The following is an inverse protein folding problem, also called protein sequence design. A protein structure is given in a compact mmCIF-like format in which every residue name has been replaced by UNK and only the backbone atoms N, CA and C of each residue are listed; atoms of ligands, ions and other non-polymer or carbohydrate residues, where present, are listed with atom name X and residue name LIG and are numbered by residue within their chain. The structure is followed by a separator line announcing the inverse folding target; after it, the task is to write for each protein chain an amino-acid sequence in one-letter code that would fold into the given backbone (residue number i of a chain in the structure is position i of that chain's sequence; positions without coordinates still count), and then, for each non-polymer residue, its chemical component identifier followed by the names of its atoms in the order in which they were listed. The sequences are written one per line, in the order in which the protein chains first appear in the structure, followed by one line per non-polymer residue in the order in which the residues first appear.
data_IF_219676484104
#
_entry.id   IF_219676484104
#
_cell.length_a   1.000
_cell.length_b   1.000
_cell.length_c   1.000
_cell.angle_alpha   90.00
_cell.angle_beta   90.00
_cell.angle_gamma   90.00
#
_symmetry.space_group_name_H-M   'P 1'
#
loop_
_entity.id
_entity.type
_entity.pdbx_description
1 polymer ?
#
# COMPACT_ATOMS: atom_id res chain seq x y z
N UNK A 1 28.28 -0.68 17.11
CA UNK A 1 28.03 0.47 17.54
C UNK A 1 27.23 0.87 16.18
N UNK A 2 25.81 0.98 16.07
CA UNK A 2 24.64 1.98 15.26
C UNK A 2 25.07 3.16 15.06
N UNK A 3 25.72 4.01 14.95
CA UNK A 3 25.44 5.09 15.08
C UNK A 3 23.76 5.96 14.56
N UNK A 4 23.30 6.38 15.94
CA UNK A 4 21.80 6.60 15.64
C UNK A 4 21.66 7.30 14.47
N UNK A 5 21.80 6.65 13.39
CA UNK A 5 20.72 7.61 11.98
C UNK A 5 19.17 8.49 12.19
N UNK A 6 19.46 9.45 12.81
CA UNK A 6 18.42 10.26 13.16
C UNK A 6 17.32 10.10 11.51
N UNK A 7 16.15 9.27 11.86
CA UNK A 7 15.26 8.28 10.46
C UNK A 7 14.41 9.97 9.84
N UNK A 8 14.67 11.02 10.81
CA UNK A 8 14.00 12.54 10.02
C UNK A 8 14.96 12.93 8.41
N UNK A 9 16.31 12.29 8.66
CA UNK A 9 17.33 12.72 7.89
C UNK A 9 18.09 11.63 7.28
N UNK A 10 17.01 10.30 6.79
CA UNK A 10 17.49 8.90 6.33
C UNK A 10 17.41 8.86 4.84
N UNK A 11 16.03 9.64 4.40
CA UNK A 11 15.47 10.30 3.60
C UNK A 11 16.17 11.16 2.45
N UNK A 12 17.03 12.01 3.18
CA UNK A 12 17.76 12.96 2.34
C UNK A 12 18.58 12.22 1.29
N UNK A 13 18.54 13.42 -0.21
CA UNK A 13 18.76 12.85 -1.59
C UNK A 13 18.41 11.32 -1.80
N UNK A 14 17.35 10.58 -1.47
CA UNK A 14 16.84 9.11 -2.17
C UNK A 14 15.13 9.58 -2.72
N UNK A 15 14.84 8.64 -3.25
CA UNK A 15 14.02 8.78 -3.95
C UNK A 15 12.94 7.50 -3.65
N UNK A 16 12.04 7.91 -3.68
CA UNK A 16 10.88 6.62 -3.40
C UNK A 16 9.85 6.94 -4.53
N UNK A 17 8.95 5.69 -4.83
CA UNK A 17 7.63 5.37 -5.47
C UNK A 17 6.50 5.09 -4.89
N UNK A 18 5.57 5.71 -4.95
CA UNK A 18 4.42 5.74 -4.68
C UNK A 18 3.05 5.56 -5.71
N UNK A 19 2.74 4.17 -5.66
CA UNK A 19 1.22 3.86 -6.36
C UNK A 19 0.04 4.15 -6.01
N UNK A 20 -1.18 4.80 -6.38
CA UNK A 20 -2.17 5.13 -5.79
C UNK A 20 -1.94 6.02 -4.69
N UNK A 21 -1.52 7.36 -5.07
CA UNK A 21 -0.55 8.68 -4.22
C UNK A 21 -1.62 9.17 -4.31
N UNK A 22 -2.41 9.80 -5.12
CA UNK A 22 -3.62 10.76 -5.27
C UNK A 22 -4.31 11.05 -4.10
N UNK A 23 -4.56 10.09 -2.98
CA UNK A 23 -5.80 9.94 -1.80
C UNK A 23 -5.71 8.55 -1.08
N UNK A 24 -6.27 9.04 0.08
CA UNK A 24 -6.24 7.43 1.06
C UNK A 24 -4.23 6.83 1.79
N UNK A 25 -4.23 5.74 1.73
CA UNK A 25 -3.29 5.53 2.56
C UNK A 25 -2.29 5.92 1.43
N UNK A 26 -2.14 6.13 0.01
CA UNK A 26 -1.17 6.06 -0.94
C UNK A 26 -0.49 7.76 -0.94
N UNK A 27 -1.51 8.69 -0.50
CA UNK A 27 -1.41 9.88 0.04
C UNK A 27 -0.48 10.33 1.34
N UNK A 28 -0.67 9.21 2.12
CA UNK A 28 -0.91 9.26 3.58
C UNK A 28 0.72 8.60 3.96
N UNK A 29 1.00 8.01 2.92
CA UNK A 29 2.70 7.39 3.01
C UNK A 29 3.44 8.09 1.80
N UNK A 30 3.16 9.06 0.49
CA UNK A 30 4.19 9.80 -0.10
C UNK A 30 3.99 11.03 1.07
N UNK A 31 3.42 11.39 1.70
CA UNK A 31 3.13 12.91 2.78
C UNK A 31 4.32 12.52 3.75
N UNK A 32 4.61 11.45 3.99
CA UNK A 32 5.60 10.89 5.25
C UNK A 32 7.24 10.77 4.95
N UNK A 33 6.90 10.13 3.04
CA UNK A 33 8.38 10.35 2.48
C UNK A 33 8.96 11.71 2.14
N UNK A 34 7.38 12.69 1.43
CA UNK A 34 8.11 14.32 1.59
C UNK A 34 8.78 14.17 2.60
N UNK A 35 8.18 14.43 3.89
CA UNK A 35 8.25 15.31 5.53
C UNK A 35 9.95 14.31 6.06
N UNK A 36 9.92 13.16 5.77
CA UNK A 36 11.34 12.73 5.45
C UNK A 36 12.07 12.88 4.99
N UNK A 37 11.91 13.79 3.74
CA UNK A 37 13.29 14.65 2.93
C UNK A 37 13.48 13.70 1.59
N UNK A 38 12.60 12.53 1.45
CA UNK A 38 12.39 11.79 0.34
C UNK A 38 12.46 12.90 -0.68
N UNK A 39 12.81 12.51 -2.10
CA UNK A 39 12.13 13.11 -3.81
C UNK A 39 10.93 11.40 -3.46
N UNK A 40 9.47 12.24 -4.00
CA UNK A 40 8.79 11.18 -4.44
C UNK A 40 8.26 11.17 -5.81
N UNK A 41 7.78 10.23 -5.64
CA UNK A 41 7.36 9.89 -7.52
C UNK A 41 5.76 9.19 -7.14
N UNK A 42 4.99 9.82 -7.03
CA UNK A 42 3.83 9.50 -6.62
C UNK A 42 2.47 9.70 -7.94
N UNK A 43 2.16 8.09 -8.15
CA UNK A 43 1.48 7.52 -9.42
C UNK A 43 0.40 7.39 -9.09
N UNK A 44 -0.77 7.92 -9.49
CA UNK A 44 -2.27 7.03 -9.77
C UNK A 44 -2.59 7.35 -11.19
N UNK A 45 -3.73 7.28 -11.70
CA UNK A 45 -4.18 7.12 -12.56
C UNK A 45 -5.57 8.36 -12.63
N UNK A 46 -5.85 9.16 -11.54
CA UNK A 46 -6.14 10.61 -11.87
C UNK A 46 -5.43 11.22 -12.51
N UNK A 47 -6.09 12.80 -13.47
CA UNK A 47 -5.30 13.35 -14.37
C UNK A 47 -4.55 14.04 -13.12
N UNK A 48 -3.74 15.00 -13.79
CA UNK A 48 -2.80 15.76 -12.59
C UNK A 48 -3.05 16.92 -12.15
N UNK A 49 -4.60 17.32 -12.96
CA UNK A 49 -5.46 19.11 -12.37
C UNK A 49 -6.22 18.11 -11.43
N UNK A 50 -6.72 16.95 -10.71
CA UNK A 50 -7.31 16.51 -10.14
C UNK A 50 -7.32 16.96 -8.34
N UNK A 51 -8.55 17.40 -7.84
CA UNK A 51 -8.14 18.43 -6.65
C UNK A 51 -7.15 17.61 -5.40
N UNK A 52 -7.30 15.99 -5.69
CA UNK A 52 -6.70 15.46 -4.98
C UNK A 52 -5.29 15.96 -4.62
N UNK A 53 -4.54 16.12 -5.67
CA UNK A 53 -2.98 16.53 -5.91
C UNK A 53 -3.04 17.75 -5.51
N UNK A 54 -3.43 18.72 -5.37
CA UNK A 54 -4.05 19.91 -4.68
C UNK A 54 -3.49 19.86 -3.39
N UNK A 55 -4.44 18.82 -2.79
CA UNK A 55 -4.55 18.71 -1.59
C UNK A 55 -3.25 18.06 -0.96
N UNK A 56 -2.76 16.82 -1.61
CA UNK A 56 -1.45 16.27 -0.82
C UNK A 56 -0.52 17.82 -1.72
N UNK A 57 -0.35 18.45 -2.53
CA UNK A 57 0.63 19.62 -2.21
C UNK A 57 0.80 20.91 -1.10
N UNK A 58 -0.51 20.92 -1.07
CA UNK A 58 -0.97 22.39 0.52
C UNK A 58 -1.03 21.24 1.54
N UNK A 59 -1.06 20.07 1.99
CA UNK A 59 -0.19 19.28 2.90
C UNK A 59 0.94 18.83 3.31
N UNK A 60 1.80 19.17 1.68
CA UNK A 60 3.23 18.53 1.88
C UNK A 60 4.03 19.86 2.30
N UNK A 61 3.10 21.31 1.68
CA UNK A 61 4.02 22.64 1.88
C UNK A 61 5.61 23.12 1.47
N UNK A 62 6.08 23.23 1.84
CA UNK A 62 7.77 23.25 1.46
C UNK A 62 8.21 22.07 0.71
N UNK A 63 8.24 20.98 1.51
CA UNK A 63 8.26 19.61 1.23
C UNK A 63 7.68 19.49 -0.40
N UNK A 64 6.71 20.06 -0.61
CA UNK A 64 6.37 19.59 -2.28
C UNK A 64 7.03 19.73 -3.23
N UNK A 65 8.43 21.06 -3.15
CA UNK A 65 9.20 20.96 -4.35
C UNK A 65 9.97 19.64 -4.80
N UNK A 66 9.43 18.99 -3.53
CA UNK A 66 10.31 17.39 -4.12
C UNK A 66 9.09 16.37 -4.15
N UNK A 67 7.89 16.43 -4.40
CA UNK A 67 6.85 15.45 -5.21
C UNK A 67 6.97 15.86 -6.70
N UNK A 68 6.96 14.44 -7.65
CA UNK A 68 6.90 14.02 -8.75
C UNK A 68 5.35 13.18 -8.86
N UNK A 69 4.38 14.20 -9.64
CA UNK A 69 3.26 13.56 -9.90
C UNK A 69 3.43 12.64 -11.32
N UNK A 70 3.10 11.81 -11.48
CA UNK A 70 3.29 10.76 -12.59
C UNK A 70 1.42 10.30 -12.76
N UNK A 71 0.53 10.35 -13.84
CA UNK A 71 -0.19 9.74 -14.26
C UNK A 71 -0.08 9.04 -15.15
N UNK A 72 -0.32 7.42 -14.04
CA UNK A 72 0.36 5.68 -14.78
C UNK A 72 -0.85 5.35 -14.39
N UNK A 73 -1.22 3.69 -15.38
CA UNK A 73 -1.80 3.09 -15.24
C UNK A 73 -0.77 1.74 -14.83
N UNK A 74 -1.20 1.54 -13.13
CA UNK A 74 0.05 0.37 -12.70
C UNK A 74 -0.14 -0.95 -13.89
N UNK A 75 -1.00 -1.13 -14.20
CA UNK A 75 -1.42 -2.13 -15.07
C UNK A 75 -0.74 -2.35 -16.31
N UNK A 76 -0.02 -1.15 -16.87
CA UNK A 76 0.67 -0.70 -17.85
C UNK A 76 2.15 -1.04 -18.01
N UNK A 77 2.71 -1.94 -18.46
CA UNK A 77 3.77 -1.44 -18.84
C UNK A 77 5.00 -0.51 -19.58
N UNK A 78 4.04 -0.01 -20.47
CA UNK A 78 5.07 1.08 -20.78
C UNK A 78 5.27 2.56 -19.67
N UNK A 79 4.04 2.25 -18.93
CA UNK A 79 4.05 3.06 -17.73
C UNK A 79 5.48 3.42 -17.47
N UNK A 80 5.63 1.61 -16.86
CA UNK A 80 6.92 1.75 -15.99
C UNK A 80 8.03 2.01 -16.45
N UNK A 81 8.01 1.42 -17.50
CA UNK A 81 9.46 1.72 -18.87
C UNK A 81 9.75 3.14 -18.90
N UNK A 82 8.61 3.78 -18.93
CA UNK A 82 8.96 5.63 -19.06
C UNK A 82 8.92 6.19 -17.47
N UNK A 83 8.93 5.47 -16.61
CA UNK A 83 9.35 6.04 -14.90
C UNK A 83 10.62 5.37 -14.73
N UNK A 84 10.70 4.24 -15.59
CA UNK A 84 12.12 3.73 -14.84
C UNK A 84 13.26 4.72 -15.41
N UNK A 85 12.86 4.74 -17.08
CA UNK A 85 13.80 5.87 -17.34
C UNK A 85 14.18 6.95 -17.13
N UNK A 86 12.89 8.04 -16.35
CA UNK A 86 12.97 9.07 -15.73
C UNK A 86 13.42 8.87 -14.30
N UNK A 87 13.08 8.45 -13.60
CA UNK A 87 14.31 8.15 -12.56
C UNK A 87 15.94 7.82 -12.49
N UNK A 88 16.16 6.84 -13.58
CA UNK A 88 17.52 6.61 -14.56
C UNK A 88 18.62 8.48 -14.82
N UNK A 89 17.58 8.69 -15.56
CA UNK A 89 17.76 10.22 -16.04
C UNK A 89 18.16 11.17 -14.76
N UNK A 90 16.90 11.08 -13.81
CA UNK A 90 17.13 12.31 -12.49
C UNK A 90 17.86 11.86 -11.87
N UNK A 91 18.94 10.85 -11.50
CA UNK A 91 20.35 10.15 -11.29
C UNK A 91 20.16 10.34 -9.34
N UNK A 92 18.75 10.62 -8.89
CA UNK A 92 18.27 10.53 -7.18
C UNK A 92 18.02 9.00 -7.15
N UNK A 93 18.98 8.37 -6.34
CA UNK A 93 19.09 6.49 -6.19
C UNK A 93 17.72 6.24 -5.12
N UNK A 94 17.27 5.32 -6.32
CA UNK A 94 15.76 4.81 -6.01
C UNK A 94 16.15 4.01 -4.45
N UNK A 95 15.45 4.25 -3.21
CA UNK A 95 15.71 3.69 -1.78
C UNK A 95 14.33 2.98 -1.66
N UNK A 96 12.91 3.74 -2.00
CA UNK A 96 11.55 2.90 -1.79
C UNK A 96 10.85 2.95 -3.25
N UNK A 97 10.24 1.21 -2.81
CA UNK A 97 8.86 1.50 -3.66
C UNK A 97 7.92 0.95 -2.74
N UNK A 98 6.36 1.90 -2.67
CA UNK A 98 5.10 1.16 -2.22
C UNK A 98 4.18 0.92 -3.13
N UNK A 99 4.09 -0.37 -3.53
CA UNK A 99 2.75 -0.74 -4.27
C UNK A 99 1.46 -1.15 -3.50
N UNK A 100 1.14 0.30 -3.40
CA UNK A 100 -0.04 1.09 -2.47
C UNK A 100 -1.95 0.95 -3.52
N UNK A 101 -1.29 0.88 -4.88
CA UNK A 101 -2.15 1.01 -5.51
C UNK A 101 -3.14 -0.21 -5.68
N UNK A 102 -4.72 -0.04 -5.73
CA UNK A 102 -5.42 -1.49 -5.56
C UNK A 102 -7.02 -0.71 -5.68
N UNK A 103 -7.62 -1.83 -6.22
CA UNK A 103 -8.91 -1.74 -6.16
C UNK A 103 -10.36 -2.85 -5.93
N UNK A 104 -11.54 -2.88 -5.22
CA UNK A 104 -11.50 -3.94 -4.66
C UNK A 104 -12.80 -4.07 -5.24
N UNK A 105 -13.54 -5.44 -5.08
CA UNK A 105 -14.54 -5.77 -6.20
C UNK A 105 -15.38 -6.27 -5.16
N UNK A 106 -16.89 -6.17 -4.39
CA UNK A 106 -17.39 -6.47 -3.11
C UNK A 106 -18.20 -7.50 -3.89
N UNK A 107 -18.04 -8.42 -4.86
CA UNK A 107 -19.18 -9.61 -5.46
C UNK A 107 -17.74 -10.86 -5.21
N UNK A 108 -19.41 -12.03 -4.89
CA UNK A 108 -19.11 -13.57 -5.01
C UNK A 108 -18.23 -14.21 -5.69
N UNK A 109 -17.88 -15.31 -5.84
CA UNK A 109 -17.39 -16.15 -6.51
C UNK A 109 -18.14 -16.10 -8.10
N UNK A 110 -19.53 -16.55 -8.18
CA UNK A 110 -21.00 -16.56 -8.58
C UNK A 110 -21.29 -15.31 -9.77
N UNK A 111 -20.49 -14.14 -9.05
CA UNK A 111 -21.21 -12.91 -9.66
C UNK A 111 -20.37 -11.99 -10.49
N UNK A 112 -19.20 -12.91 -9.68
CA UNK A 112 -17.43 -11.92 -10.38
C UNK A 112 -17.76 -12.65 -11.80
N UNK A 113 -17.78 -11.45 -12.82
CA UNK A 113 -17.63 -11.86 -14.47
C UNK A 113 -15.58 -11.92 -14.73
N UNK A 114 -15.62 -12.92 -15.84
CA UNK A 114 -13.87 -12.96 -16.32
C UNK A 114 -13.15 -11.64 -16.39
N UNK A 115 -13.76 -10.92 -16.87
CA UNK A 115 -13.27 -9.76 -17.04
C UNK A 115 -13.25 -9.02 -16.08
N UNK A 116 -13.88 -8.85 -15.12
CA UNK A 116 -13.98 -7.87 -13.49
C UNK A 116 -12.88 -8.52 -13.00
N UNK A 117 -12.89 -9.63 -13.10
CA UNK A 117 -11.89 -10.76 -12.70
C UNK A 117 -10.00 -10.54 -13.08
N UNK A 118 -10.48 -10.31 -14.32
CA UNK A 118 -8.79 -10.09 -14.78
C UNK A 118 -8.14 -8.74 -14.55
N UNK A 119 -9.32 -7.76 -14.79
CA UNK A 119 -9.09 -6.24 -14.33
C UNK A 119 -8.63 -5.66 -12.82
N UNK A 120 -9.46 -6.66 -12.04
CA UNK A 120 -8.73 -6.65 -10.76
C UNK A 120 -7.49 -7.03 -10.13
N UNK A 121 -7.03 -8.32 -11.13
CA UNK A 121 -5.77 -8.70 -10.58
C UNK A 121 -4.58 -8.26 -11.43
N UNK A 122 -4.91 -8.07 -13.15
CA UNK A 122 -3.87 -6.50 -13.83
C UNK A 122 -3.48 -5.38 -12.33
N UNK A 123 -4.24 -5.25 -12.22
CA UNK A 123 -3.86 -3.77 -10.89
C UNK A 123 -3.71 -4.13 -9.50
N UNK A 124 -3.91 -5.14 -8.87
CA UNK A 124 -3.44 -5.63 -7.55
C UNK A 124 -2.84 -6.69 -7.44
N UNK A 125 -2.35 -7.31 -8.77
CA UNK A 125 -1.13 -7.89 -8.66
C UNK A 125 0.06 -7.65 -9.33
N UNK A 126 -0.57 -7.91 -10.84
CA UNK A 126 0.39 -7.68 -12.18
C UNK A 126 0.98 -6.43 -12.19
N UNK A 127 0.35 -5.51 -11.40
CA UNK A 127 0.82 -4.22 -11.32
C UNK A 127 2.35 -3.87 -10.12
N UNK A 128 1.99 -4.68 -8.94
CA UNK A 128 3.07 -4.59 -8.26
C UNK A 128 4.26 -5.49 -8.96
N UNK A 129 4.13 -6.64 -10.04
CA UNK A 129 4.79 -7.48 -10.82
C UNK A 129 5.73 -6.55 -11.22
N UNK A 130 5.16 -6.22 -12.14
CA UNK A 130 5.51 -4.94 -13.30
C UNK A 130 6.12 -4.03 -12.57
N UNK A 131 5.58 -3.20 -11.34
CA UNK A 131 6.46 -2.05 -10.73
C UNK A 131 8.63 -2.81 -10.38
N UNK A 132 7.99 -4.07 -9.67
CA UNK A 132 9.56 -4.53 -9.03
C UNK A 132 10.02 -5.18 -10.34
N UNK A 133 10.06 -5.34 -11.39
CA UNK A 133 10.52 -6.20 -12.44
C UNK A 133 11.16 -4.65 -13.48
N UNK A 134 10.89 -4.26 -13.22
CA UNK A 134 10.93 -2.82 -13.91
C UNK A 134 11.99 -2.09 -13.44
N UNK A 135 11.52 -1.59 -11.80
CA UNK A 135 12.40 -0.73 -10.88
C UNK A 135 13.60 -1.52 -10.21
N UNK A 136 13.47 -3.07 -9.64
CA UNK A 136 14.16 -3.29 -8.86
C UNK A 136 15.95 -3.03 -9.17
N UNK A 137 15.95 -3.30 -10.43
CA UNK A 137 17.67 -2.66 -11.15
C UNK A 137 18.39 -1.25 -10.62
N UNK A 138 17.22 -0.77 -10.65
CA UNK A 138 17.29 0.66 -10.51
C UNK A 138 17.56 1.02 -8.62
N UNK A 139 17.43 0.21 -7.77
CA UNK A 139 17.35 0.01 -6.71
C UNK A 139 18.78 -0.37 -5.98
N UNK A 140 19.56 0.41 -4.77
CA UNK A 140 20.64 0.53 -4.15
C UNK A 140 20.60 -0.83 -3.45
N UNK A 141 21.72 -1.27 -2.77
CA UNK A 141 21.60 -1.91 -1.57
C UNK A 141 21.41 -1.44 -0.76
N UNK A 142 20.62 -1.95 0.35
CA UNK A 142 19.54 -1.05 1.51
C UNK A 142 17.94 -0.62 1.53
N UNK A 143 17.75 -0.68 -0.10
CA UNK A 143 16.58 -0.38 -0.23
C UNK A 143 15.79 -1.23 -0.10
N UNK A 144 14.27 -0.52 0.33
CA UNK A 144 13.16 -1.29 -0.02
C UNK A 144 12.03 -1.45 -0.36
N UNK A 145 11.13 -2.14 -0.60
CA UNK A 145 9.57 -2.39 -0.97
C UNK A 145 8.74 -2.28 -0.27
N UNK A 146 7.81 -2.05 -0.41
CA UNK A 146 6.33 -2.37 0.44
C UNK A 146 5.13 -2.50 -0.29
N UNK A 147 4.49 -3.82 -0.31
CA UNK A 147 3.27 -4.10 -0.85
C UNK A 147 2.28 -4.27 -0.03
N UNK A 148 1.27 -3.43 -0.22
CA UNK A 148 -0.12 -3.14 0.41
C UNK A 148 -0.71 -4.40 0.03
N UNK A 149 -1.04 -5.46 0.71
CA UNK A 149 -1.93 -6.24 1.14
C UNK A 149 -3.41 -6.09 1.25
N UNK A 150 -3.88 -6.92 2.29
CA UNK A 150 -5.31 -6.82 3.56
C UNK A 150 -5.00 -7.76 3.89
N UNK A 151 -5.99 -7.88 5.19
CA UNK A 151 -6.65 -8.83 6.19
C UNK A 151 -7.54 -9.91 5.59
N UNK A 152 -7.86 -9.40 3.71
CA UNK A 152 -8.09 -10.34 2.81
C UNK A 152 -7.18 -11.27 1.94
N UNK A 153 -5.97 -10.51 2.23
CA UNK A 153 -4.70 -11.95 2.10
C UNK A 153 -3.78 -12.87 3.28
N UNK A 154 -4.76 -12.73 4.42
CA UNK A 154 -4.89 -13.22 5.48
C UNK A 154 -5.47 -14.37 5.88
N UNK A 155 -6.68 -14.26 5.55
CA UNK A 155 -8.45 -14.66 6.41
C UNK A 155 -8.89 -14.84 4.52
N UNK A 156 -10.19 -15.37 5.11
CA UNK A 156 -11.32 -15.44 3.84
C UNK A 156 -12.14 -14.18 3.73
N UNK A 157 -12.02 -13.92 2.52
CA UNK A 157 -12.98 -12.78 2.28
C UNK A 157 -14.27 -12.89 1.21
N UNK A 158 -15.81 -12.74 1.45
CA UNK A 158 -16.40 -13.17 0.31
C UNK A 158 -15.77 -12.31 -0.97
N UNK A 159 -15.96 -11.41 -1.25
CA UNK A 159 -14.70 -11.28 -2.82
C UNK A 159 -13.90 -12.08 -3.18
N UNK A 160 -14.03 -13.02 -3.98
CA UNK A 160 -13.23 -13.80 -4.28
C UNK A 160 -11.83 -13.21 -5.39
N UNK A 161 -12.04 -12.13 -6.18
CA UNK A 161 -11.21 -11.73 -7.21
C UNK A 161 -10.29 -10.78 -5.89
N UNK A 162 -10.77 -9.98 -5.04
CA UNK A 162 -9.83 -9.19 -4.49
C UNK A 162 -9.14 -10.38 -3.05
N UNK A 163 -9.62 -11.44 -2.56
CA UNK A 163 -8.92 -12.41 -1.72
C UNK A 163 -7.90 -13.03 -2.73
N UNK A 164 -8.30 -13.13 -3.88
CA UNK A 164 -7.10 -14.01 -4.69
C UNK A 164 -5.80 -13.13 -5.01
N UNK A 165 -6.21 -12.05 -5.64
CA UNK A 165 -4.91 -10.79 -5.60
C UNK A 165 -4.54 -10.68 -4.29
N UNK A 166 -4.57 -10.70 -3.37
CA UNK A 166 -4.25 -10.12 -1.95
C UNK A 166 -3.13 -11.35 -1.38
N UNK A 167 -3.66 -12.42 -1.47
CA UNK A 167 -2.86 -13.70 -1.25
C UNK A 167 -1.98 -14.20 -2.36
N UNK A 168 -2.13 -14.02 -3.34
CA UNK A 168 -1.16 -13.89 -4.52
C UNK A 168 0.11 -12.71 -4.33
N UNK A 169 -0.46 -11.39 -4.25
CA UNK A 169 0.30 -10.79 -3.68
C UNK A 169 1.44 -10.86 -2.55
N UNK A 170 0.94 -11.73 -1.79
CA UNK A 170 2.02 -12.05 -0.73
C UNK A 170 2.84 -13.60 -0.55
N UNK A 171 2.48 -14.04 -1.73
CA UNK A 171 2.87 -15.33 -2.25
C UNK A 171 4.70 -14.38 -3.47
N UNK A 172 4.16 -13.45 -3.97
CA UNK A 172 5.12 -12.71 -5.02
C UNK A 172 6.17 -11.63 -4.34
N UNK A 173 5.79 -11.43 -3.12
CA UNK A 173 6.17 -10.56 -1.87
C UNK A 173 7.31 -11.72 -1.65
N UNK A 174 7.68 -12.89 -1.14
CA UNK A 174 8.32 -14.38 -0.89
C UNK A 174 9.44 -14.41 -1.90
N UNK A 175 8.78 -14.36 -3.09
CA UNK A 175 9.26 -14.83 -4.41
C UNK A 175 10.55 -13.28 -4.49
N UNK A 176 9.66 -12.39 -4.53
CA UNK A 176 10.93 -11.04 -4.42
C UNK A 176 11.88 -10.84 -3.42
N UNK A 177 11.53 -11.74 -2.66
CA UNK A 177 12.39 -11.08 -1.27
C UNK A 177 13.69 -12.07 -1.41
N UNK A 178 13.57 -13.09 -1.90
CA UNK A 178 14.57 -14.31 -2.43
C UNK A 178 15.87 -13.87 -3.42
N UNK A 179 14.62 -13.15 -4.57
CA UNK A 179 15.73 -13.21 -5.41
C UNK A 179 16.38 -11.93 -4.98
N UNK A 180 15.92 -11.00 -4.52
CA UNK A 180 16.58 -9.23 -4.18
C UNK A 180 17.13 -9.41 -2.62
N UNK A 181 17.30 -10.62 -2.19
CA UNK A 181 18.05 -10.50 -0.69
C UNK A 181 19.61 -10.29 -1.06
N UNK A 182 20.06 -10.81 -2.05
CA UNK A 182 22.00 -11.67 -2.44
C UNK A 182 21.81 -9.61 -2.74
N UNK A 183 21.15 -8.47 -3.08
CA UNK A 183 21.52 -7.64 -3.87
C UNK A 183 21.26 -7.05 -2.33
N UNK A 184 20.89 -6.81 -0.77
CA UNK A 184 20.40 -6.30 -0.08
C UNK A 184 19.20 -5.26 0.16
N UNK A 185 18.51 -5.93 -0.98
CA UNK A 185 17.23 -5.26 -1.05
C UNK A 185 15.97 -5.92 -0.36
N UNK A 186 15.56 -5.80 0.53
CA UNK A 186 14.19 -5.33 1.55
C UNK A 186 13.06 -5.88 0.88
N UNK A 187 11.91 -6.77 0.87
CA UNK A 187 10.95 -6.80 0.15
C UNK A 187 9.53 -7.79 1.38
N UNK A 188 8.38 -6.74 2.10
CA UNK A 188 7.93 -7.03 2.72
C UNK A 188 6.13 -7.02 1.89
N UNK A 189 5.23 -7.26 2.99
CA UNK A 189 3.69 -6.90 3.12
C UNK A 189 3.35 -6.02 4.31
N UNK A 190 2.52 -5.06 3.92
CA UNK A 190 1.59 -4.93 5.24
C UNK A 190 0.39 -5.47 4.77
N UNK A 191 0.02 -6.03 5.60
CA UNK A 191 -1.90 -6.00 5.59
C UNK A 191 -2.69 -5.23 5.78
N UNK A 192 -3.26 -4.24 5.91
CA UNK A 192 -4.47 -2.99 6.76
C UNK A 192 -5.56 -4.24 7.24
N UNK A 193 -6.01 -3.64 8.20
CA UNK A 193 -7.67 -4.56 7.96
C UNK A 193 -8.50 -2.86 7.77
N UNK A 194 -9.69 -2.28 8.60
CA UNK A 194 -10.20 -1.26 8.94
C UNK A 194 -9.62 -0.09 8.54
N UNK A 195 -9.97 0.83 6.98
CA UNK A 195 -8.92 2.16 7.01
C UNK A 195 -9.73 2.98 6.88
N UNK A 196 -9.83 4.16 7.69
CA UNK A 196 -11.01 4.94 7.07
C UNK A 196 -10.69 6.34 6.34
N UNK A 197 -10.63 5.51 4.62
CA UNK A 197 -10.56 6.04 3.65
C UNK A 197 -11.77 5.97 2.14
N UNK A 198 -11.61 6.86 1.41
CA UNK A 198 -12.77 6.84 0.10
C UNK A 198 -13.39 5.44 -0.04
N UNK A 199 -12.57 4.41 -0.13
CA UNK A 199 -12.74 3.23 -0.77
C UNK A 199 -13.79 2.44 0.08
N UNK A 200 -13.40 2.82 1.71
CA UNK A 200 -14.91 1.81 2.60
C UNK A 200 -15.60 3.46 2.79
N UNK A 201 -15.69 4.21 2.85
CA UNK A 201 -16.76 5.14 3.27
C UNK A 201 -17.66 5.34 2.31
N UNK A 202 -17.20 5.83 0.76
CA UNK A 202 -17.92 6.03 -0.01
C UNK A 202 -18.34 5.02 -0.85
N UNK A 203 -19.85 5.48 -1.19
CA UNK A 203 -20.83 3.98 -2.16
C UNK A 203 -20.35 4.03 -3.31
N UNK A 204 -20.35 2.55 -3.53
CA UNK A 204 -19.72 2.52 -4.98
C UNK A 204 -20.79 1.71 -5.91
N UNK A 205 -20.41 1.14 -7.55
CA UNK A 205 -21.65 0.44 -8.01
C UNK A 205 -22.20 -0.59 -7.34
N UNK A 206 -21.74 -1.07 -6.57
CA UNK A 206 -22.36 -2.52 -5.64
C UNK A 206 -23.17 -2.08 -4.01
N UNK A 207 -22.70 -1.18 -3.95
CA UNK A 207 -23.07 -0.79 -2.45
C UNK A 207 -23.53 0.67 -2.38
N UNK A 208 -24.84 0.75 -1.86
CA UNK A 208 -25.52 2.19 -1.65
C UNK A 208 -24.95 2.52 -0.28
N UNK A 209 -25.00 3.98 0.57
CA UNK A 209 -24.75 4.22 1.32
C UNK A 209 -25.28 3.81 3.06
N UNK A 210 -26.00 2.76 2.72
CA UNK A 210 -26.64 2.07 3.97
C UNK A 210 -25.67 0.75 3.79
N UNK A 211 -25.34 -0.21 2.77
CA UNK A 211 -24.47 -1.12 2.66
C UNK A 211 -23.54 -0.42 3.33
N UNK A 212 -22.67 0.50 2.47
CA UNK A 212 -21.35 1.00 3.15
C UNK A 212 -21.17 0.81 4.58
N UNK A 213 -21.75 1.72 4.90
CA UNK A 213 -22.29 2.01 6.13
C UNK A 213 -22.54 0.83 7.33
N UNK A 214 -23.15 -0.12 6.77
CA UNK A 214 -23.24 -1.35 7.11
C UNK A 214 -22.05 -2.51 7.49
N UNK A 215 -20.97 -2.23 5.73
CA UNK A 215 -20.12 -2.78 6.03
C UNK A 215 -19.09 -2.28 6.97
N UNK A 216 -18.79 -0.81 7.12
CA UNK A 216 -18.08 -0.43 8.15
C UNK A 216 -18.27 -0.60 9.39
N UNK A 217 -19.37 -0.74 10.07
CA UNK A 217 -20.12 -0.98 11.48
C UNK A 217 -19.56 -2.37 11.55
N UNK A 218 -19.96 -3.65 10.48
CA UNK A 218 -19.05 -5.08 10.68
C UNK A 218 -17.82 -5.11 11.01
N UNK A 219 -16.84 -4.88 9.97
CA UNK A 219 -15.74 -4.81 10.31
C UNK A 219 -14.81 -4.13 11.41
N UNK A 220 -16.23 -2.87 11.87
CA UNK A 220 -15.16 -1.90 13.43
C UNK A 220 -15.09 -2.93 14.47
N UNK A 221 -16.46 -3.67 14.78
CA UNK A 221 -16.70 -4.51 15.77
C UNK A 221 -16.31 -5.97 15.07
N UNK A 222 -15.60 -6.07 14.22
CA UNK A 222 -14.76 -7.54 14.07
C UNK A 222 -13.45 -7.07 14.53
N UNK A 223 -12.87 -5.71 15.02
CA UNK A 223 -11.84 -4.79 15.33
C UNK A 223 -11.66 -5.32 16.82
N UNK A 224 -10.61 -6.02 17.49
CA UNK A 224 -10.38 -5.73 19.12
C UNK A 224 -10.18 -3.87 19.30
N UNK A 225 -9.73 -3.25 18.59
CA UNK A 225 -9.42 -1.70 18.82
C UNK A 225 -10.70 -1.24 18.59
N UNK A 226 -11.39 -1.64 18.00
CA UNK A 226 -13.04 -1.22 17.63
C UNK A 226 -13.63 0.19 16.93
N UNK A 227 -12.36 0.33 16.15
CA UNK A 227 -12.14 1.69 15.16
C UNK A 227 -11.89 1.24 13.91
N UNK A 228 -11.93 2.00 13.11
CA UNK A 228 -10.86 2.04 11.97
C UNK A 228 -9.53 2.62 12.18
N UNK A 229 -8.56 2.40 11.34
CA UNK A 229 -6.94 3.14 11.51
C UNK A 229 -7.42 4.14 10.22
N UNK A 230 -6.71 5.36 10.91
CA UNK A 230 -6.46 6.44 10.19
C UNK A 230 -5.34 5.99 8.92
N UNK A 231 -5.22 6.74 7.79
CA UNK A 231 -4.26 6.16 6.80
C UNK A 231 -3.03 7.05 7.03
N UNK A 232 -2.57 7.47 7.91
CA UNK A 232 -1.15 7.91 8.35
C UNK A 232 -1.27 6.23 9.83
N UNK A 233 -1.80 6.11 10.04
CA UNK A 233 -1.26 4.57 10.86
C UNK A 233 -0.58 3.43 10.39
N UNK A 234 -1.38 3.42 9.18
CA UNK A 234 -0.66 2.54 8.17
C UNK A 234 0.30 2.84 7.41
N UNK A 235 0.39 4.03 6.83
CA UNK A 235 1.56 4.92 6.30
C UNK A 235 3.32 4.66 7.31
N UNK A 236 2.95 5.00 8.92
CA UNK A 236 3.74 4.67 9.81
C UNK A 236 4.29 3.40 9.73
N UNK A 237 3.52 2.21 9.43
CA UNK A 237 4.23 1.17 9.49
C UNK A 237 4.72 0.72 8.19
N UNK A 238 4.37 1.28 7.33
CA UNK A 238 4.88 1.52 5.87
C UNK A 238 6.64 2.12 5.53
N UNK A 239 6.37 2.97 6.47
CA UNK A 239 7.89 4.06 6.27
C UNK A 239 8.93 3.02 7.30
N UNK A 240 8.26 2.59 8.36
CA UNK A 240 9.01 1.38 9.45
C UNK A 240 9.46 0.42 8.40
N UNK A 241 8.99 -0.06 7.59
CA UNK A 241 9.28 -1.77 6.88
C UNK A 241 10.47 -0.84 5.76
N UNK A 242 10.36 0.17 5.91
CA UNK A 242 10.89 1.07 4.23
C UNK A 242 12.20 1.39 4.48
N UNK A 243 12.53 1.74 6.06
CA UNK A 243 13.19 2.40 7.16
C UNK A 243 14.58 1.41 7.20
N UNK A 244 15.38 1.90 8.02
CA UNK A 244 16.75 1.21 8.11
C UNK A 244 16.49 0.34 9.69
N UNK A 245 15.71 0.55 10.27
CA UNK A 245 14.78 -0.03 11.49
C UNK A 245 14.88 -1.70 11.08
N UNK A 246 14.29 -1.46 10.43
CA UNK A 246 13.84 -2.86 9.49
C UNK A 246 14.92 -3.90 8.68
N UNK A 247 15.80 -3.37 9.06
CA UNK A 247 17.23 -4.17 8.25
C UNK A 247 17.22 -5.50 8.19
N UNK A 248 16.33 -6.26 9.06
CA UNK A 248 16.72 -7.65 9.52
C UNK A 248 14.96 -8.19 9.48
N UNK A 249 14.26 -7.74 8.08
CA UNK A 249 12.85 -7.81 8.11
C UNK A 249 12.79 -7.75 6.22
N UNK A 250 12.70 -9.62 5.95
CA UNK A 250 12.14 -9.47 4.70
C UNK A 250 11.60 -10.62 4.32
N UNK A 251 10.62 -10.55 3.59
CA UNK A 251 9.60 -11.72 3.02
C UNK A 251 8.30 -11.52 4.27
N UNK A 252 8.56 -10.95 4.93
CA UNK A 252 7.15 -10.77 6.02
C UNK A 252 5.70 -9.97 5.45
N UNK A 253 4.78 -11.02 6.22
CA UNK A 253 3.62 -10.36 6.23
C UNK A 253 3.51 -9.56 7.42
N UNK A 254 3.51 -8.35 7.75
CA UNK A 254 2.78 -7.29 8.95
C UNK A 254 1.60 -6.48 8.89
N UNK A 255 0.35 -7.26 9.75
CA UNK A 255 -1.11 -7.12 10.22
C UNK A 255 -0.68 -5.87 10.63
N UNK A 256 -1.84 -4.59 10.54
CA UNK A 256 -1.79 -3.42 10.77
C UNK A 256 -3.52 -3.29 10.62
N UNK A 257 -4.26 -4.23 11.65
CA UNK A 257 -5.66 -4.44 11.33
C UNK A 257 -6.32 -4.37 12.79
N UNK A 258 -5.53 -3.58 13.81
CA UNK A 258 -6.19 -3.60 14.98
C UNK A 258 -6.84 -4.83 15.66
N UNK A 259 -6.01 -5.82 15.43
CA UNK A 259 -5.77 -6.87 16.05
C UNK A 259 -7.02 -8.00 15.42
N UNK A 260 -7.70 -7.39 14.35
CA UNK A 260 -8.71 -8.52 13.55
C UNK A 260 -8.34 -9.42 12.97
N UNK A 261 -7.40 -9.93 12.49
CA UNK A 261 -6.90 -11.43 12.40
C UNK A 261 -6.08 -12.10 13.64
N UNK A 262 -5.99 -11.40 14.50
CA UNK A 262 -5.35 -12.17 15.80
C UNK A 262 -5.95 -12.02 16.68
N UNK A 263 -7.29 -12.09 16.31
CA UNK A 263 -8.64 -13.10 17.47
C UNK A 263 -9.91 -12.06 17.47
N UNK A 264 -9.91 -11.22 16.23
CA UNK A 264 -11.53 -10.62 16.27
C UNK A 264 -12.57 -11.45 16.56
N UNK A 265 -12.42 -12.79 16.07
CA UNK A 265 -13.85 -13.26 15.72
C UNK A 265 -14.10 -13.74 17.80
N UNK A 266 -12.81 -14.29 18.40
CA UNK A 266 -13.32 -14.72 19.67
C UNK A 266 -13.51 -13.38 20.58
N UNK A 267 -12.71 -11.61 20.19
CA UNK A 267 -13.13 -10.47 20.69
C UNK A 267 -14.58 -10.72 20.60
N UNK A 268 -15.24 -10.89 19.37
CA UNK A 268 -16.95 -10.48 19.36
C UNK A 268 -17.53 -11.32 20.25
N UNK A 269 -17.66 -12.96 20.48
CA UNK A 269 -18.02 -13.72 21.33
C UNK A 269 -17.95 -13.46 22.73
N UNK A 270 -16.27 -12.99 23.30
CA UNK A 270 -16.40 -12.71 24.72
C UNK A 270 -17.13 -11.33 25.22
N UNK A 271 -17.12 -10.18 23.96
CA UNK A 271 -18.16 -8.88 24.22
C UNK A 271 -19.67 -9.75 24.42
N UNK A 272 -20.02 -10.33 23.09
CA UNK A 272 -20.87 -10.40 23.20
C UNK A 272 -21.40 -11.73 24.32
N UNK A 273 -20.63 -12.61 25.11
CA UNK A 273 -21.27 -13.45 26.28
C UNK A 273 -20.39 -12.09 27.69
N UNK A 274 -20.03 -11.44 27.73
CA UNK A 274 -19.51 -10.53 28.44
C UNK A 274 -18.14 -11.14 29.30
N UNK A 275 -17.85 -11.87 28.82
CA UNK A 275 -16.27 -12.24 28.89
C UNK A 275 -15.27 -11.38 29.02
N UNK A 276 -15.56 -10.26 27.82
CA UNK A 276 -14.52 -8.98 27.60
C UNK A 276 -15.36 -8.11 28.14
#
# INVERSE_FOLDING_TARGET
MSDGKDLASWWNGKAAVVTGAARGQGAAEALRLLQAGATVYALDVLPEGDATWTDLRAAAGADAERLRIRVADVARESDWLALADEISQAGVPLYGLVNNAGVTLRKTVTETTHAEWRRLLDINLDGPFLAIRNLATLMPQGAAIVNTSSTAGLTGYFSAAYTASKWALRGLTRAASLELAGRGIRVNTVCPGLVETPMIMQPNAVHDAGRARLFYEGNRDATPLSRGADADEIAAAVMFLLGPEASFITGADLPVDGGMTGGGVYWRIGKSTGNL
#
